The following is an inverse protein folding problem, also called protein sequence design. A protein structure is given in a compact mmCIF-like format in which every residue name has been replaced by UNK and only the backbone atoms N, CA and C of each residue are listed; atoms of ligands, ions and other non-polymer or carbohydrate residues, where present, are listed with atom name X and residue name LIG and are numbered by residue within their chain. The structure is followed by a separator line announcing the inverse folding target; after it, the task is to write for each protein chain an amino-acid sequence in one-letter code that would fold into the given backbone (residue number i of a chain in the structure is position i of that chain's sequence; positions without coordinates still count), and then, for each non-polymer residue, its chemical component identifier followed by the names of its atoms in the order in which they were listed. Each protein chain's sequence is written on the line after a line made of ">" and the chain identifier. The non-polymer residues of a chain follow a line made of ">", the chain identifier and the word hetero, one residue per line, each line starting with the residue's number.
data_IF_108157905201
#
_entry.id   IF_108157905201
#
_cell.length_a   1.000
_cell.length_b   1.000
_cell.length_c   1.000
_cell.angle_alpha   90.00
_cell.angle_beta   90.00
_cell.angle_gamma   90.00
#
_symmetry.space_group_name_H-M   'P 1'
#
loop_
_entity.id
_entity.type
_entity.pdbx_description
1 polymer ?
#
# COMPACT_ATOMS: atom_id res chain seq x y z
N UNK A 1 7.69 -20.54 21.76
CA UNK A 1 8.46 -20.42 20.51
C UNK A 1 8.34 -19.42 19.51
N UNK A 2 7.12 -18.61 19.54
CA UNK A 2 6.98 -17.40 18.10
C UNK A 2 7.99 -16.19 18.46
N UNK A 3 9.00 -16.00 17.80
CA UNK A 3 10.10 -14.72 17.75
C UNK A 3 9.51 -13.68 17.38
N UNK A 4 7.88 -13.70 16.55
CA UNK A 4 8.35 -12.54 15.68
C UNK A 4 7.02 -12.88 14.70
N UNK A 5 6.02 -11.93 14.38
CA UNK A 5 4.80 -11.73 13.23
C UNK A 5 5.33 -11.16 12.23
N UNK A 6 5.24 -11.39 10.75
CA UNK A 6 4.98 -11.14 9.35
C UNK A 6 3.81 -11.02 9.38
N UNK A 7 3.65 -9.73 8.56
CA UNK A 7 1.80 -9.72 7.87
C UNK A 7 1.74 -9.69 6.06
N UNK A 8 0.81 -10.31 5.48
CA UNK A 8 0.35 -9.85 4.15
C UNK A 8 -0.92 -10.10 4.22
N UNK A 9 -1.43 -9.19 3.12
CA UNK A 9 -2.86 -8.48 2.48
C UNK A 9 -2.64 -8.81 1.92
N UNK A 10 -4.49 -8.29 1.13
CA UNK A 10 -5.44 -8.30 -0.18
C UNK A 10 -4.42 -6.41 -0.13
N UNK A 11 -3.65 -5.97 -1.59
CA UNK A 11 -3.32 -4.85 -1.25
C UNK A 11 -4.60 -4.02 -1.91
N UNK A 12 -4.76 -2.45 -1.71
CA UNK A 12 -5.53 -1.74 -2.52
C UNK A 12 -6.99 -1.84 -1.55
N UNK A 13 -7.24 -2.62 -0.63
CA UNK A 13 -8.67 -2.92 -0.13
C UNK A 13 -8.53 -1.54 1.24
N UNK A 14 -9.37 -0.98 1.21
CA UNK A 14 -9.55 0.66 1.81
C UNK A 14 -10.69 0.10 3.25
N UNK A 15 -10.49 0.70 4.44
CA UNK A 15 -11.15 0.73 5.64
C UNK A 15 -11.17 1.51 6.03
N UNK A 16 -12.13 2.53 6.83
CA UNK A 16 -12.31 3.53 7.37
C UNK A 16 -12.71 3.09 8.88
N UNK A 17 -12.09 3.63 10.21
CA UNK A 17 -12.66 3.40 11.43
C UNK A 17 -12.39 4.32 12.01
N UNK A 18 -13.60 4.74 12.86
CA UNK A 18 -12.62 5.89 14.12
C UNK A 18 -11.76 5.37 15.05
N UNK A 19 -10.61 5.80 15.07
CA UNK A 19 -9.41 6.68 16.28
C UNK A 19 -9.94 6.58 17.73
N UNK A 20 -10.83 6.45 17.79
CA UNK A 20 -11.23 6.18 19.80
C UNK A 20 -12.08 4.98 19.83
N UNK A 21 -12.60 4.84 19.13
CA UNK A 21 -13.66 3.35 19.40
C UNK A 21 -13.09 2.23 18.99
N UNK A 22 -12.20 2.28 17.84
CA UNK A 22 -11.61 1.19 17.14
C UNK A 22 -12.27 0.12 16.20
N UNK A 23 -13.26 0.80 16.34
CA UNK A 23 -14.65 0.37 15.30
C UNK A 23 -14.92 0.68 13.80
N UNK A 24 -15.35 -0.02 12.77
CA UNK A 24 -15.53 0.46 11.39
C UNK A 24 -16.43 0.76 11.08
N UNK A 25 -16.44 1.93 10.57
CA UNK A 25 -17.32 2.66 10.27
C UNK A 25 -18.29 2.17 8.93
N UNK A 26 -17.87 1.76 7.95
CA UNK A 26 -18.41 0.84 6.89
C UNK A 26 -17.96 -0.27 6.50
N UNK A 27 -18.41 -1.55 6.09
CA UNK A 27 -17.77 -2.48 5.35
C UNK A 27 -16.46 -1.85 4.04
N UNK A 28 -15.09 -2.83 4.32
CA UNK A 28 -14.10 -2.56 3.44
C UNK A 28 -14.49 -2.12 1.87
N UNK A 29 -13.47 -1.99 1.12
CA UNK A 29 -14.22 -1.55 -0.40
C UNK A 29 -13.23 -2.29 -0.74
N UNK A 30 -13.47 -3.83 -1.53
CA UNK A 30 -12.08 -4.61 -1.79
C UNK A 30 -11.76 -3.84 -3.03
N UNK A 31 -10.16 -4.61 -3.62
CA UNK A 31 -9.70 -3.58 -4.55
C UNK A 31 -10.59 -3.67 -5.97
N UNK A 32 -10.88 -5.07 -6.29
CA UNK A 32 -11.85 -5.34 -7.29
C UNK A 32 -13.06 -4.47 -7.30
N UNK A 33 -13.57 -4.05 -6.55
CA UNK A 33 -14.92 -3.01 -6.29
C UNK A 33 -15.03 -2.02 -7.16
N UNK A 34 -15.87 -1.65 -8.65
CA UNK A 34 -15.88 -1.08 -9.78
C UNK A 34 -16.67 0.62 -9.19
N UNK A 35 -17.46 0.41 -8.16
CA UNK A 35 -18.21 1.74 -7.89
C UNK A 35 -17.77 2.92 -7.87
N UNK A 36 -16.50 3.29 -7.87
CA UNK A 36 -15.90 4.62 -8.32
C UNK A 36 -15.15 5.04 -10.00
N UNK A 37 -16.01 4.19 -10.72
CA UNK A 37 -16.11 4.03 -11.74
C UNK A 37 -16.58 5.65 -12.18
N UNK A 38 -17.33 6.10 -11.84
CA UNK A 38 -17.57 7.93 -12.15
C UNK A 38 -16.66 8.95 -11.88
N UNK A 39 -16.00 8.57 -10.73
CA UNK A 39 -14.69 9.13 -9.99
C UNK A 39 -13.45 9.17 -10.63
N UNK A 40 -13.53 8.25 -11.57
CA UNK A 40 -12.25 8.18 -12.81
C UNK A 40 -12.47 9.04 -13.37
N UNK A 41 -13.31 8.91 -14.02
CA UNK A 41 -13.92 9.62 -14.95
C UNK A 41 -13.51 11.24 -14.53
N UNK A 42 -14.34 11.38 -13.52
CA UNK A 42 -14.24 12.96 -12.84
C UNK A 42 -12.60 13.63 -12.36
N UNK A 43 -12.06 12.63 -12.08
CA UNK A 43 -10.75 12.60 -11.62
C UNK A 43 -9.73 13.02 -12.60
N UNK A 44 -9.78 11.84 -13.80
CA UNK A 44 -8.91 12.26 -15.13
C UNK A 44 -9.19 13.54 -15.56
N UNK A 45 -10.39 13.90 -15.66
CA UNK A 45 -11.12 15.25 -16.37
C UNK A 45 -9.89 16.23 -16.06
N UNK A 46 -10.06 16.14 -14.42
CA UNK A 46 -9.21 17.32 -13.63
C UNK A 46 -8.03 17.19 -13.63
N UNK A 47 -7.22 16.30 -14.10
CA UNK A 47 -6.36 15.98 -13.85
C UNK A 47 -4.75 16.58 -14.74
N UNK A 48 -3.78 17.06 -14.61
CA UNK A 48 -2.96 17.80 -16.07
C UNK A 48 -3.08 16.92 -17.10
N UNK A 49 -3.36 17.58 -18.13
CA UNK A 49 -3.70 17.00 -19.33
C UNK A 49 -4.53 16.10 -19.53
N UNK A 50 -5.77 16.30 -18.38
CA UNK A 50 -6.77 15.24 -18.74
C UNK A 50 -6.31 13.89 -19.27
N UNK A 51 -5.69 13.36 -18.71
CA UNK A 51 -4.98 11.76 -18.85
C UNK A 51 -5.15 11.25 -17.23
N UNK A 52 -5.59 9.87 -17.55
CA UNK A 52 -5.88 8.82 -16.45
C UNK A 52 -4.32 8.70 -16.08
N UNK A 53 -2.82 8.82 -16.67
CA UNK A 53 -1.72 8.63 -16.07
C UNK A 53 -1.40 9.73 -15.82
N UNK A 54 -1.85 11.13 -15.49
CA UNK A 54 -1.28 12.35 -14.96
C UNK A 54 -0.04 11.95 -13.93
N UNK A 55 -0.25 11.66 -13.16
CA UNK A 55 0.36 11.07 -11.83
C UNK A 55 1.53 9.91 -11.79
N UNK A 56 1.88 9.33 -12.70
CA UNK A 56 2.16 8.23 -13.02
C UNK A 56 3.84 8.59 -12.74
N UNK A 57 4.49 9.32 -13.04
CA UNK A 57 5.52 9.84 -12.39
C UNK A 57 5.96 9.88 -10.95
N UNK A 58 4.88 10.43 -9.96
CA UNK A 58 5.23 10.35 -8.32
C UNK A 58 4.49 8.92 -8.25
N UNK A 59 3.36 8.43 -8.26
CA UNK A 59 3.12 7.16 -7.74
C UNK A 59 3.25 5.54 -8.91
N UNK A 60 3.66 5.84 -9.56
CA UNK A 60 3.81 4.85 -10.56
C UNK A 60 2.51 4.56 -11.10
N UNK A 61 1.57 4.60 -10.94
CA UNK A 61 -0.21 4.72 -11.02
C UNK A 61 -0.95 5.60 -12.10
N UNK A 62 -1.89 4.91 -12.73
CA UNK A 62 -2.68 5.64 -13.35
C UNK A 62 -4.03 6.00 -12.25
N UNK A 63 -4.65 6.61 -12.51
CA UNK A 63 -6.43 6.93 -11.76
C UNK A 63 -7.20 5.96 -12.32
N UNK A 64 -7.50 5.22 -11.24
CA UNK A 64 -8.30 3.79 -11.39
C UNK A 64 -9.12 3.82 -10.48
N UNK A 65 -10.13 3.25 -10.25
CA UNK A 65 -11.05 2.76 -9.57
C UNK A 65 -10.48 1.61 -8.67
N UNK A 66 -9.53 0.78 -9.24
CA UNK A 66 -8.53 -0.40 -8.30
C UNK A 66 -8.00 0.16 -6.97
N UNK A 67 -7.07 1.52 -7.16
CA UNK A 67 -6.40 1.99 -5.85
C UNK A 67 -7.14 2.74 -5.01
N UNK A 68 -6.82 2.62 -3.85
CA UNK A 68 -7.51 3.02 -2.57
C UNK A 68 -7.81 4.68 -2.51
N UNK A 69 -7.05 5.60 -3.10
CA UNK A 69 -7.83 6.90 -3.21
C UNK A 69 -8.76 7.08 -3.23
N UNK A 70 -9.60 6.50 -4.52
CA UNK A 70 -11.06 6.93 -4.71
C UNK A 70 -11.86 6.33 -3.71
N UNK A 71 -11.53 5.13 -3.18
CA UNK A 71 -12.62 4.33 -2.53
C UNK A 71 -12.13 5.29 -0.94
N UNK A 72 -11.75 5.57 -0.60
CA UNK A 72 -11.24 6.94 0.28
C UNK A 72 -12.64 7.86 0.21
N UNK A 73 -11.90 8.52 -1.09
CA UNK A 73 -12.45 9.96 -1.77
C UNK A 73 -14.26 9.23 -1.69
N UNK A 74 -14.50 8.39 -2.30
CA UNK A 74 -16.15 7.72 -2.07
C UNK A 74 -16.69 7.67 -0.87
N UNK A 75 -16.21 7.16 0.04
CA UNK A 75 -16.44 6.88 1.52
C UNK A 75 -16.36 7.86 2.16
N UNK A 76 -15.65 8.90 1.90
CA UNK A 76 -16.14 10.32 2.52
C UNK A 76 -17.16 11.28 1.82
N UNK A 77 -17.74 10.69 0.67
CA UNK A 77 -18.76 11.44 0.44
C UNK A 77 -20.47 10.61 0.51
N UNK A 78 -20.54 9.40 0.28
CA UNK A 78 -21.44 8.35 0.56
C UNK A 78 -21.48 7.92 1.79
N UNK A 79 -20.77 8.02 2.75
CA UNK A 79 -20.78 7.24 4.19
C UNK A 79 -20.99 8.54 5.14
N UNK A 80 -21.85 8.64 5.71
CA UNK A 80 -22.79 9.50 6.86
C UNK A 80 -21.58 8.91 8.21
N UNK A 81 -21.48 7.97 8.50
CA UNK A 81 -20.81 7.59 9.83
C UNK A 81 -18.91 7.95 9.37
N UNK A 82 -18.60 7.53 8.48
CA UNK A 82 -17.22 8.51 7.71
C UNK A 82 -17.21 9.69 7.81
N UNK A 83 -18.33 10.69 7.19
CA UNK A 83 -18.39 12.21 7.12
C UNK A 83 -18.21 12.63 8.49
N UNK A 84 -18.91 12.11 9.64
CA UNK A 84 -19.07 12.40 10.68
C UNK A 84 -17.99 12.32 11.56
N UNK A 85 -17.03 11.27 11.08
CA UNK A 85 -16.26 10.81 11.73
C UNK A 85 -14.89 11.93 11.38
N UNK A 86 -14.67 12.01 10.15
CA UNK A 86 -13.62 13.05 9.87
C UNK A 86 -13.89 14.31 9.78
N UNK A 87 -15.07 14.89 10.20
CA UNK A 87 -15.58 16.29 10.62
C UNK A 87 -15.27 16.53 12.22
N UNK A 88 -15.34 15.38 12.85
CA UNK A 88 -14.97 15.03 14.51
C UNK A 88 -13.43 14.82 14.46
N UNK A 89 -12.49 14.79 13.63
CA UNK A 89 -11.33 14.36 13.25
C UNK A 89 -10.87 12.92 14.25
N UNK A 90 -11.80 12.46 14.05
CA UNK A 90 -11.90 10.61 14.71
C UNK A 90 -11.73 9.74 13.35
N UNK A 91 -11.43 10.23 12.16
CA UNK A 91 -11.49 8.94 10.83
C UNK A 91 -9.82 8.76 11.18
N UNK A 92 -9.54 7.41 10.92
CA UNK A 92 -8.45 6.98 10.26
C UNK A 92 -9.10 5.76 8.80
N UNK A 93 -7.83 5.93 7.80
CA UNK A 93 -7.85 5.35 6.63
C UNK A 93 -6.89 4.24 6.93
N UNK A 94 -6.80 3.14 6.19
CA UNK A 94 -5.78 2.54 6.13
C UNK A 94 -5.97 1.51 4.76
N UNK A 95 -5.11 0.53 4.39
CA UNK A 95 -4.90 -1.06 4.00
C UNK A 95 -5.17 -1.89 4.47
N UNK A 96 -5.52 -3.42 4.79
CA UNK A 96 -5.79 -4.32 5.67
C UNK A 96 -4.65 -4.73 6.31
N UNK A 97 -3.51 -4.12 6.24
CA UNK A 97 -2.09 -4.60 6.93
C UNK A 97 -2.43 -3.74 8.39
N UNK A 98 -2.49 -2.22 8.02
CA UNK A 98 -2.61 -1.17 8.76
C UNK A 98 -3.86 -1.06 9.72
N UNK A 99 -5.01 -1.65 9.36
CA UNK A 99 -5.98 -1.93 9.97
C UNK A 99 -5.81 -3.25 10.93
N UNK A 100 -4.91 -4.44 10.61
CA UNK A 100 -4.75 -5.30 10.98
C UNK A 100 -3.49 -5.09 12.53
N UNK A 101 -2.55 -4.13 12.10
CA UNK A 101 -1.72 -3.42 12.89
C UNK A 101 -2.56 -3.02 14.08
N UNK A 102 -3.57 -1.97 13.57
CA UNK A 102 -4.45 -1.32 14.34
C UNK A 102 -5.05 -2.16 15.57
N UNK A 103 -5.43 -3.44 15.04
CA UNK A 103 -5.72 -4.25 15.90
C UNK A 103 -5.11 -4.85 17.02
N UNK A 104 -4.39 -5.49 16.36
CA UNK A 104 -3.55 -6.40 17.05
C UNK A 104 -2.61 -5.46 18.06
N UNK A 105 -2.05 -3.75 17.76
CA UNK A 105 -1.54 -3.33 18.47
C UNK A 105 -2.96 -3.00 19.92
N UNK A 106 -3.82 -3.38 19.66
CA UNK A 106 -4.51 -2.54 20.58
C UNK A 106 -4.90 -0.97 20.28
N UNK A 107 -4.90 -0.46 19.33
CA UNK A 107 -5.15 1.28 18.59
C UNK A 107 -3.43 2.01 19.27
N UNK A 108 -2.59 1.21 19.20
CA UNK A 108 -1.42 1.64 20.02
C UNK A 108 -0.46 2.24 18.77
N UNK A 109 -0.66 1.55 17.44
CA UNK A 109 0.15 2.36 16.16
C UNK A 109 -0.53 1.64 15.08
N UNK A 110 -0.82 2.84 14.30
CA UNK A 110 -1.49 3.25 12.82
C UNK A 110 -0.30 3.68 11.84
N UNK A 111 -0.17 2.34 11.44
CA UNK A 111 0.95 2.37 10.69
C UNK A 111 0.58 1.66 8.92
N UNK A 112 1.57 1.55 8.20
CA UNK A 112 1.10 1.05 6.94
C UNK A 112 3.05 1.01 6.12
N UNK A 113 3.45 -0.36 5.36
CA UNK A 113 4.71 -0.55 4.87
C UNK A 113 4.52 0.21 3.64
N UNK A 114 5.97 0.34 2.82
CA UNK A 114 6.22 1.41 1.98
C UNK A 114 5.67 0.42 0.54
N UNK A 115 5.48 -0.88 0.23
CA UNK A 115 4.93 -1.40 -0.15
C UNK A 115 3.09 -1.15 -0.52
N UNK A 116 2.40 -1.11 0.54
CA UNK A 116 0.77 -0.90 0.39
C UNK A 116 0.53 0.37 0.40
N UNK A 117 1.79 1.22 1.31
CA UNK A 117 1.25 3.01 1.01
C UNK A 117 1.56 2.84 -0.88
N UNK A 118 2.48 2.08 -1.43
CA UNK A 118 2.72 2.23 -2.76
C UNK A 118 1.66 2.04 -3.85
N UNK A 119 0.26 1.38 -3.37
CA UNK A 119 -0.86 1.35 -3.85
C UNK A 119 -1.81 1.81 -3.70
N UNK A 120 -1.87 2.61 -3.01
CA UNK A 120 -2.95 3.63 -2.64
C UNK A 120 -3.28 4.90 -3.57
N UNK A 121 -2.58 5.46 -4.89
CA UNK A 121 -2.70 6.74 -5.85
C UNK A 121 -2.17 7.64 -4.71
N UNK A 122 -1.77 7.84 -3.71
CA UNK A 122 -1.09 8.53 -2.35
C UNK A 122 0.01 9.14 -2.21
N UNK A 123 0.66 8.11 -2.91
CA UNK A 123 2.15 8.05 -2.24
C UNK A 123 3.17 8.37 -3.22
N UNK A 124 4.37 9.05 -2.37
CA UNK A 124 5.74 9.27 -3.54
C UNK A 124 6.22 8.54 -3.66
N UNK A 125 6.67 7.83 -4.95
CA UNK A 125 7.59 6.60 -5.38
C UNK A 125 9.12 7.25 -5.23
N UNK A 126 9.20 8.29 -5.12
CA UNK A 126 10.71 9.22 -5.11
C UNK A 126 10.84 9.69 -3.67
N UNK A 127 10.11 10.33 -2.58
CA UNK A 127 10.08 10.47 -1.92
C UNK A 127 10.25 9.84 -1.06
N UNK A 128 9.20 8.74 -1.08
CA UNK A 128 8.75 7.57 0.21
C UNK A 128 7.84 8.01 0.92
N UNK A 129 7.26 8.73 0.85
CA UNK A 129 6.02 9.99 1.48
C UNK A 129 4.69 10.50 1.07
N UNK A 130 3.89 10.37 1.48
CA UNK A 130 2.19 10.52 1.76
C UNK A 130 2.30 11.86 0.68
N UNK A 131 1.80 11.86 -0.98
CA UNK A 131 2.15 13.02 -1.70
C UNK A 131 0.99 14.23 -1.41
N UNK A 132 1.64 15.33 -0.78
CA UNK A 132 -0.05 16.56 -0.17
C UNK A 132 -0.66 16.91 -1.43
N UNK A 133 0.28 17.18 -2.38
CA UNK A 133 -0.81 17.25 -3.66
C UNK A 133 -1.64 16.74 -4.47
N UNK A 134 -1.18 15.34 -3.91
CA UNK A 134 -2.36 14.11 -4.62
C UNK A 134 -3.05 13.99 -3.40
N UNK A 135 -2.84 14.18 -2.18
CA UNK A 135 -3.75 14.16 -0.89
C UNK A 135 -4.96 15.17 -0.86
N UNK A 136 -4.39 16.00 -1.45
CA UNK A 136 -5.49 17.60 -1.89
C UNK A 136 -6.23 17.31 -2.96
N UNK A 137 -5.49 16.94 -3.90
CA UNK A 137 -6.53 16.27 -5.44
C UNK A 137 -7.71 15.39 -4.94
N UNK A 138 -7.13 14.05 -4.37
CA UNK A 138 -8.27 13.34 -4.38
C UNK A 138 -9.02 13.55 -2.66
N UNK A 139 -9.15 14.90 -2.15
CA UNK A 139 -9.72 15.20 -1.31
C UNK A 139 -9.80 14.06 -0.42
N UNK A 140 -8.40 14.01 0.14
CA UNK A 140 -7.89 13.03 1.44
C UNK A 140 -7.18 14.26 2.13
N UNK A 141 -7.72 14.02 3.48
CA UNK A 141 -6.77 14.41 4.77
C UNK A 141 -5.62 13.90 5.12
N UNK A 142 -4.13 14.31 4.70
CA UNK A 142 -3.13 13.33 5.77
C UNK A 142 -3.08 13.04 6.78
N UNK A 143 -4.00 13.66 8.01
CA UNK A 143 -3.70 13.41 8.91
C UNK A 143 -4.39 12.12 9.23
N UNK A 144 -5.31 11.42 8.57
CA UNK A 144 -6.47 10.51 8.45
C UNK A 144 -5.22 9.00 7.91
N UNK A 145 -4.40 9.24 7.56
CA UNK A 145 -3.27 8.53 6.34
C UNK A 145 -2.59 7.50 8.13
N UNK A 146 -2.23 6.56 7.49
CA UNK A 146 -1.30 5.70 8.32
C UNK A 146 0.41 6.14 8.24
N UNK A 147 1.30 6.37 9.21
CA UNK A 147 2.60 6.50 9.59
C UNK A 147 2.89 5.56 8.19
N UNK A 148 4.14 5.57 7.23
CA UNK A 148 4.97 5.17 6.08
C UNK A 148 6.10 4.30 7.50
N UNK A 149 5.93 3.16 6.99
CA UNK A 149 7.34 2.36 7.77
C UNK A 149 7.84 1.23 6.74
N UNK A 150 9.18 0.70 7.00
CA UNK A 150 9.68 -0.16 5.89
C UNK A 150 9.24 -1.28 6.30
N UNK A 151 9.42 -2.10 5.48
CA UNK A 151 8.63 -3.46 4.93
C UNK A 151 9.31 -4.53 6.04
N UNK A 152 10.61 -4.33 6.55
CA UNK A 152 11.21 -5.02 7.88
C UNK A 152 11.56 -4.28 8.77
N UNK A 153 11.27 -3.99 9.21
CA UNK A 153 11.56 -3.51 11.22
C UNK A 153 10.44 -3.71 11.90
N UNK A 154 11.10 -3.44 13.51
CA UNK A 154 10.28 -3.48 14.99
C UNK A 154 8.92 -2.23 14.58
N UNK A 155 7.54 -3.16 14.50
CA UNK A 155 6.86 -1.90 13.95
C UNK A 155 6.06 -1.90 15.32
N UNK A 156 5.55 -2.71 16.15
CA UNK A 156 4.80 -2.74 17.44
C UNK A 156 5.16 -4.44 17.88
N UNK A 157 4.03 -4.24 18.87
CA UNK A 157 4.29 -5.51 19.72
C UNK A 157 2.39 -6.17 19.34
N UNK A 158 1.68 -7.23 19.90
CA UNK A 158 0.68 -7.33 20.04
C UNK A 158 0.14 -7.30 21.14
N UNK A 159 -0.70 -6.54 21.20
CA UNK A 159 -1.36 -6.29 22.91
C UNK A 159 -3.08 -6.43 22.83
N UNK A 160 -3.37 -7.05 22.25
CA UNK A 160 -4.93 -7.62 21.99
C UNK A 160 -4.90 -8.93 23.10
N UNK A 161 -5.89 -8.84 23.77
CA UNK A 161 -5.87 -9.49 24.99
C UNK A 161 -6.80 -11.27 24.47
N UNK A 162 -7.19 -11.04 23.97
CA UNK A 162 -8.02 -12.40 22.89
C UNK A 162 -7.15 -12.88 21.76
N UNK A 163 -5.75 -12.01 21.27
CA UNK A 163 -4.79 -13.01 20.81
C UNK A 163 -4.20 -13.92 22.00
N UNK A 164 -3.68 -14.82 21.11
CA UNK A 164 -3.36 -15.90 21.68
C UNK A 164 -1.66 -15.85 21.86
N UNK A 165 -1.62 -14.75 20.56
CA UNK A 165 -0.17 -14.22 20.37
C UNK A 165 0.21 -12.99 20.91
N UNK A 166 -0.30 -12.24 22.50
CA UNK A 166 0.09 -11.19 23.39
C UNK A 166 1.85 -11.23 23.17
N UNK A 167 1.94 -10.20 23.36
CA UNK A 167 3.89 -10.23 23.50
C UNK A 167 4.45 -10.49 23.10
N UNK A 168 3.95 -11.11 21.49
CA UNK A 168 4.92 -11.32 20.04
C UNK A 168 5.55 -9.88 19.60
N UNK A 169 6.41 -9.68 19.01
CA UNK A 169 6.64 -8.39 18.28
C UNK A 169 6.01 -8.77 16.86
N UNK A 170 5.89 -7.24 16.33
CA UNK A 170 5.35 -7.57 14.56
C UNK A 170 7.02 -7.09 13.87
N UNK A 171 7.41 -7.69 13.01
CA UNK A 171 8.90 -7.43 12.16
C UNK A 171 8.77 -7.09 11.14
N UNK A 172 7.43 -7.42 9.97
CA UNK A 172 7.53 -7.29 9.10
C UNK A 172 5.67 -7.37 8.04
N UNK A 173 5.55 -6.09 7.45
CA UNK A 173 4.71 -5.81 6.57
C UNK A 173 4.96 -5.98 4.76
N UNK A 174 4.44 -6.71 4.16
CA UNK A 174 4.46 -6.69 2.51
C UNK A 174 2.84 -6.83 2.26
N UNK A 175 2.57 -6.16 1.28
CA UNK A 175 1.59 -6.54 0.01
C UNK A 175 1.77 -7.83 -0.43
N UNK A 176 0.86 -8.69 -0.49
CA UNK A 176 1.01 -9.97 -1.04
C UNK A 176 1.79 -10.56 -2.40
N UNK A 177 1.80 -9.26 -3.19
CA UNK A 177 2.40 -9.90 -4.52
C UNK A 177 3.69 -8.94 -3.97
N UNK A 178 4.12 -8.46 -3.40
CA UNK A 178 5.47 -8.16 -2.78
C UNK A 178 6.34 -9.38 -2.10
N UNK A 179 5.39 -9.62 -1.06
CA UNK A 179 5.79 -10.81 0.07
C UNK A 179 6.24 -12.34 -0.97
N UNK A 180 5.47 -12.61 -2.12
CA UNK A 180 5.28 -13.64 -2.97
C UNK A 180 6.63 -13.31 -3.55
N UNK A 181 6.85 -11.45 -3.94
CA UNK A 181 8.36 -11.69 -5.20
C UNK A 181 9.42 -11.64 -4.27
N UNK A 182 9.42 -11.35 -2.67
CA UNK A 182 10.17 -11.56 -1.66
C UNK A 182 10.82 -12.73 -1.35
N UNK A 183 9.89 -13.32 -1.20
CA UNK A 183 9.76 -14.95 -0.84
C UNK A 183 10.37 -16.09 -1.78
N UNK A 184 10.17 -15.79 -3.01
CA UNK A 184 10.82 -16.26 -4.24
C UNK A 184 11.98 -15.64 -4.54
N UNK A 185 12.31 -14.86 -4.27
CA UNK A 185 13.48 -13.91 -4.88
C UNK A 185 14.78 -13.59 -3.56
N UNK A 186 14.09 -13.82 -2.57
CA UNK A 186 15.20 -13.24 -1.07
C UNK A 186 16.74 -14.01 -1.32
N UNK A 187 17.89 -13.90 -0.94
CA UNK A 187 19.07 -14.44 -0.98
C UNK A 187 19.41 -14.80 -2.22
N UNK A 188 19.16 -15.01 -3.68
CA UNK A 188 19.19 -15.58 -4.54
C UNK A 188 20.63 -14.09 -5.07
N UNK A 189 20.46 -13.20 -4.46
CA UNK A 189 21.28 -11.92 -4.37
C UNK A 189 22.70 -12.10 -3.49
N UNK A 190 22.88 -13.17 -3.38
CA UNK A 190 24.33 -13.37 -2.56
C UNK A 190 25.50 -14.02 -3.56
N UNK A 191 24.96 -14.62 -4.85
CA UNK A 191 26.48 -14.69 -5.59
C UNK A 191 26.75 -13.99 -6.27
N UNK A 192 27.61 -12.26 -5.56
CA UNK A 192 28.39 -11.35 -6.52
C UNK A 192 30.05 -12.78 -7.26
N UNK A 193 29.15 -12.94 -8.41
CA UNK A 193 29.98 -13.51 -9.34
C UNK A 193 30.78 -12.70 -10.01
N UNK A 194 31.83 -12.47 -10.12
CA UNK A 194 33.17 -11.62 -10.18
C UNK A 194 33.10 -10.98 -11.79
N UNK A 195 31.76 -11.09 -12.18
CA UNK A 195 31.63 -11.22 -13.78
C UNK A 195 30.78 -9.28 -13.88
N UNK A 196 30.55 -8.60 -12.98
CA UNK A 196 29.91 -7.53 -13.69
C UNK A 196 28.56 -7.72 -14.21
N UNK A 197 28.10 -8.65 -13.82
CA UNK A 197 26.07 -8.88 -14.48
C UNK A 197 25.90 -7.85 -13.40
N UNK A 198 24.56 -6.85 -14.11
CA UNK A 198 24.02 -5.79 -13.46
C UNK A 198 22.99 -7.27 -12.68
N UNK A 199 22.15 -6.43 -11.40
CA UNK A 199 21.55 -7.09 -10.32
C UNK A 199 20.59 -7.65 -11.51
N UNK A 200 20.56 -8.75 -11.16
CA UNK A 200 19.72 -10.64 -12.42
C UNK A 200 18.36 -9.55 -11.60
N UNK A 201 18.02 -8.97 -12.71
CA UNK A 201 16.50 -8.59 -12.40
C UNK A 201 15.56 -9.85 -12.51
N UNK A 202 14.94 -10.08 -11.08
CA UNK A 202 13.91 -10.78 -10.94
C UNK A 202 12.45 -10.66 -11.28
N UNK A 203 11.77 -11.65 -11.43
CA UNK A 203 10.40 -12.02 -12.46
C UNK A 203 9.90 -13.17 -11.39
N UNK A 204 8.85 -12.57 -10.76
CA UNK A 204 7.53 -13.71 -10.17
C UNK A 204 6.10 -13.47 -11.00
N UNK A 205 5.52 -14.40 -11.12
CA UNK A 205 4.06 -14.57 -11.44
C UNK A 205 3.60 -15.73 -10.55
N UNK A 206 2.30 -14.99 -10.18
CA UNK A 206 1.33 -15.38 -9.33
C UNK A 206 -0.07 -15.85 -9.94
N UNK A 207 -0.46 -16.95 -9.92
CA UNK A 207 -1.57 -17.80 -10.37
C UNK A 207 -2.21 -17.44 -9.58
N UNK A 208 -3.71 -17.00 -9.40
CA UNK A 208 -5.36 -16.97 -8.99
C UNK A 208 -6.05 -16.86 -10.03
N UNK A 209 -7.12 -16.40 -9.68
CA UNK A 209 -8.27 -15.68 -10.27
C UNK A 209 -8.08 -14.86 -11.44
N UNK A 210 -7.17 -14.16 -11.14
CA UNK A 210 -5.75 -13.49 -12.78
C UNK A 210 -4.85 -13.97 -12.14
N UNK A 211 -4.02 -13.23 -13.29
CA UNK A 211 -2.48 -13.91 -12.72
C UNK A 211 -1.60 -12.13 -12.79
N UNK A 212 -0.82 -12.25 -11.79
CA UNK A 212 0.05 -10.93 -11.45
C UNK A 212 1.69 -11.13 -11.69
N UNK A 213 2.40 -10.31 -12.78
CA UNK A 213 3.55 -10.84 -13.08
C UNK A 213 4.49 -9.15 -11.93
N UNK A 214 5.52 -9.76 -11.10
CA UNK A 214 5.86 -8.32 -10.84
C UNK A 214 7.49 -8.68 -11.21
N UNK A 215 7.97 -7.47 -11.34
CA UNK A 215 9.27 -7.86 -11.90
C UNK A 215 10.57 -6.90 -11.25
N UNK A 216 11.30 -7.00 -10.35
CA UNK A 216 11.93 -6.25 -9.54
C UNK A 216 13.46 -6.12 -10.40
N UNK A 217 13.74 -4.38 -10.21
CA UNK A 217 14.15 -3.06 -11.08
C UNK A 217 15.80 -2.74 -10.63
N UNK A 218 15.45 -3.40 -9.49
CA UNK A 218 16.31 -2.48 -7.93
C UNK A 218 16.18 -1.21 -7.56
N UNK A 219 17.11 -0.56 -7.02
CA UNK A 219 16.64 0.65 -6.63
C UNK A 219 16.56 1.77 -7.39
N UNK A 220 16.05 2.11 -8.72
CA UNK A 220 15.90 3.02 -9.47
C UNK A 220 14.63 2.91 -10.05
N UNK A 221 13.45 3.76 -9.61
CA UNK A 221 12.10 3.41 -10.06
C UNK A 221 12.25 3.70 -11.88
N UNK A 222 11.82 2.97 -12.83
CA UNK A 222 11.46 3.28 -13.94
C UNK A 222 9.82 3.34 -14.33
N UNK A 223 9.77 4.76 -14.77
CA UNK A 223 8.11 4.94 -14.82
C UNK A 223 7.88 4.45 -16.67
N UNK A 224 7.08 3.59 -16.92
CA UNK A 224 6.36 3.24 -18.13
C UNK A 224 5.20 3.68 -19.08
N UNK A 225 5.56 4.38 -20.38
CA UNK A 225 4.58 4.88 -20.76
C UNK A 225 3.48 4.06 -21.31
N UNK A 226 3.71 2.35 -21.28
CA UNK A 226 3.01 1.67 -22.21
C UNK A 226 1.92 0.33 -21.11
N UNK A 227 1.73 1.75 -20.04
CA UNK A 227 0.59 0.94 -19.59
C UNK A 227 1.07 -0.40 -18.17
N UNK A 228 2.20 -0.40 -17.80
CA UNK A 228 3.11 -1.03 -16.54
C UNK A 228 3.00 -0.04 -15.10
N UNK A 229 2.77 -0.75 -14.15
CA UNK A 229 2.74 0.03 -12.85
C UNK A 229 4.29 -0.40 -12.71
N UNK A 230 4.49 0.95 -11.56
CA UNK A 230 5.42 1.15 -11.33
C UNK A 230 5.65 0.86 -9.69
N UNK A 231 6.40 0.07 -8.94
CA UNK A 231 5.76 0.11 -7.46
C UNK A 231 6.81 0.15 -6.65
N UNK A 232 6.59 -0.12 -5.48
CA UNK A 232 7.74 -0.54 -4.43
C UNK A 232 8.11 -2.04 -4.29
N UNK A 233 9.12 -2.61 -4.59
CA UNK A 233 8.91 -4.00 -4.28
C UNK A 233 8.95 -4.33 -2.68
N UNK A 234 9.91 -4.20 -2.16
CA UNK A 234 10.59 -3.34 -0.70
C UNK A 234 11.12 -2.65 -0.27
N UNK A 235 11.11 -2.18 1.05
CA UNK A 235 12.19 -1.77 1.68
C UNK A 235 12.72 -2.25 3.22
N UNK A 236 13.99 -3.02 3.30
CA UNK A 236 14.21 -3.47 4.47
C UNK A 236 14.81 -2.42 5.43
N UNK A 237 14.29 -2.37 6.53
CA UNK A 237 15.28 -1.33 7.12
C UNK A 237 15.23 0.10 7.36
N UNK A 238 15.21 1.14 8.28
CA UNK A 238 15.23 2.43 7.90
C UNK A 238 17.10 2.85 6.99
N UNK A 239 18.06 2.24 7.05
CA UNK A 239 19.42 2.06 6.30
C UNK A 239 18.84 1.57 5.25
N UNK A 240 18.33 1.00 4.91
CA UNK A 240 17.90 -0.18 3.28
C UNK A 240 17.49 0.98 2.18
N UNK A 241 17.88 0.74 0.97
CA UNK A 241 17.38 1.61 -0.02
C UNK A 241 16.07 0.93 -0.79
N UNK A 242 15.17 1.49 -0.83
CA UNK A 242 13.85 0.88 -1.18
C UNK A 242 14.29 0.29 -3.16
N UNK A 243 13.74 -0.81 -3.38
CA UNK A 243 13.96 -1.58 -4.10
C UNK A 243 12.19 -1.28 -4.81
N UNK A 244 12.24 -1.24 -6.43
CA UNK A 244 11.00 -1.12 -7.58
C UNK A 244 10.41 -2.44 -7.90
N UNK A 245 9.74 -2.63 -8.09
CA UNK A 245 8.82 -3.65 -9.09
C UNK A 245 7.97 -3.21 -10.20
N UNK A 246 8.43 -3.20 -11.78
CA UNK A 246 7.23 -3.35 -12.47
C UNK A 246 6.12 -4.42 -12.58
N UNK A 247 4.87 -4.40 -12.90
CA UNK A 247 3.77 -5.04 -12.01
C UNK A 247 2.36 -4.65 -13.52
N UNK A 248 2.44 -6.32 -13.73
CA UNK A 248 1.53 -6.31 -14.93
C UNK A 248 0.44 -6.95 -14.32
N UNK A 249 -0.90 -7.03 -13.94
CA UNK A 249 -1.76 -7.38 -13.91
C UNK A 249 -2.70 -8.25 -15.13
N UNK A 250 -3.04 -9.34 -15.10
CA UNK A 250 -3.80 -9.70 -16.18
C UNK A 250 -5.03 -9.92 -15.70
N UNK A 251 -6.03 -9.59 -15.41
CA UNK A 251 -7.29 -10.01 -15.21
C UNK A 251 -8.30 -10.52 -16.07
#
# INVERSE_FOLDING_TARGET
>A
DIIGVGITNQRETTIAWNSETGEPLAPAIVWSDARTADDVIKFTQMAPGNKSNAFQHITGLPIHSYFSALKMNWLLNNVKSVVKADEENKLLFGTVDSWLIWKLTSQMYHVTDVTNASRTLLFNLNTLEWDHDLCQFFHINPRTLPKIVTSSELIGVIQDSKCLMKGVPIYGILGDQQASLVAQTWGLSSSADENNLPDKSRVKVTYGTGAFMLWNIGCQPYFSDKGVLTTIAYKMGSKGKPYYALEVGLQ
#
